data_IF_270374700999
#
_entry.id   IF_270374700999
#
_cell.length_a   1.000
_cell.length_b   1.000
_cell.length_c   1.000
_cell.angle_alpha   90.00
_cell.angle_beta   90.00
_cell.angle_gamma   90.00
#
_symmetry.space_group_name_H-M   'P 1'
#
loop_
_entity.id
_entity.type
_entity.pdbx_description
1 polymer ?
#
# COMPACT_ATOMS: atom_id res chain seq x y z
N UNK A 1 2.02 13.06 -26.67
CA UNK A 1 1.70 11.73 -26.33
C UNK A 1 2.10 10.76 -25.01
N UNK A 2 3.76 11.24 -24.53
CA UNK A 2 4.24 11.39 -22.91
C UNK A 2 3.17 12.24 -22.14
N UNK A 3 2.32 13.08 -22.25
CA UNK A 3 1.67 13.56 -21.26
C UNK A 3 0.35 12.55 -20.92
N UNK A 4 0.01 12.05 -21.74
CA UNK A 4 -1.61 11.56 -22.05
C UNK A 4 -0.81 10.08 -20.97
N UNK A 5 0.09 9.31 -21.48
CA UNK A 5 0.72 8.22 -21.25
C UNK A 5 0.97 8.26 -19.90
N UNK A 6 1.79 9.54 -19.06
CA UNK A 6 1.52 9.84 -17.86
C UNK A 6 0.96 10.27 -16.92
N UNK A 7 -0.40 10.72 -17.33
CA UNK A 7 -1.89 10.55 -17.05
C UNK A 7 -1.96 9.94 -16.66
N UNK A 8 -2.04 8.74 -17.93
CA UNK A 8 -3.00 7.24 -17.34
C UNK A 8 -2.22 5.97 -16.52
N UNK A 9 -1.29 6.17 -16.63
CA UNK A 9 -0.73 5.52 -15.80
C UNK A 9 -0.80 6.30 -14.26
N UNK A 10 -0.43 7.43 -13.62
CA UNK A 10 -0.92 8.16 -12.54
C UNK A 10 -2.41 7.73 -12.21
N UNK A 11 -3.68 8.02 -13.16
CA UNK A 11 -4.65 7.46 -12.91
C UNK A 11 -4.88 5.79 -12.94
N UNK A 12 -3.88 5.19 -13.54
CA UNK A 12 -3.97 3.28 -13.11
C UNK A 12 -3.21 3.26 -11.37
N UNK A 13 -2.29 3.93 -11.23
CA UNK A 13 -1.87 3.76 -9.83
C UNK A 13 -2.56 4.29 -8.83
N UNK A 14 -3.34 5.72 -9.06
CA UNK A 14 -4.47 6.07 -8.35
C UNK A 14 -5.83 4.88 -8.14
N UNK A 15 -6.53 4.77 -8.82
CA UNK A 15 -6.92 3.43 -8.71
C UNK A 15 -6.50 2.17 -7.92
N UNK A 16 -5.03 1.89 -8.53
CA UNK A 16 -4.90 0.92 -8.15
C UNK A 16 -4.21 0.96 -6.31
N UNK A 17 -4.41 1.96 -5.40
CA UNK A 17 -3.84 2.36 -4.51
C UNK A 17 -5.19 1.95 -3.74
N UNK A 18 -6.55 2.23 -4.28
CA UNK A 18 -7.66 1.80 -3.33
C UNK A 18 -7.80 0.64 -2.94
N UNK A 19 -7.59 0.16 -5.12
CA UNK A 19 -8.03 -1.43 -5.13
C UNK A 19 -6.91 -2.39 -4.42
N UNK A 20 -5.80 -2.38 -3.91
CA UNK A 20 -5.08 -2.87 -2.57
C UNK A 20 -6.00 -3.18 -1.71
N UNK A 21 -7.04 -2.20 -1.17
CA UNK A 21 -7.53 -2.31 -0.37
C UNK A 21 -8.84 -3.74 -0.08
N UNK A 22 -8.94 -4.01 -1.00
CA UNK A 22 -10.33 -4.82 -1.74
C UNK A 22 -9.96 -6.19 -1.40
N UNK A 23 -8.61 -6.61 -1.14
CA UNK A 23 -8.11 -7.84 -0.79
C UNK A 23 -8.80 -8.09 0.44
N UNK A 24 -9.25 -6.79 1.23
CA UNK A 24 -9.45 -6.70 2.73
C UNK A 24 -10.96 -7.35 3.03
N UNK A 25 -11.39 -7.30 1.95
CA UNK A 25 -13.13 -7.78 1.96
C UNK A 25 -13.04 -9.39 2.01
N UNK A 26 -12.28 -10.04 1.58
CA UNK A 26 -12.38 -11.63 1.27
C UNK A 26 -12.12 -11.78 3.00
N UNK A 27 -13.03 -13.26 2.84
CA UNK A 27 -13.58 -14.10 4.69
C UNK A 27 -11.62 -14.12 5.07
N UNK A 28 -11.56 -13.97 6.25
CA UNK A 28 -10.20 -14.30 7.22
C UNK A 28 -9.93 -15.10 6.61
N UNK A 29 -10.03 -16.39 6.35
CA UNK A 29 -9.74 -17.78 6.22
C UNK A 29 -9.24 -18.02 4.61
N UNK A 30 -9.74 -17.45 3.81
CA UNK A 30 -8.79 -17.13 2.82
C UNK A 30 -7.63 -16.24 2.71
N UNK A 31 -8.03 -14.65 2.90
CA UNK A 31 -6.67 -14.36 3.57
C UNK A 31 -5.52 -15.04 3.68
N UNK A 32 -5.78 -15.76 4.89
CA UNK A 32 -4.96 -16.19 5.90
C UNK A 32 -4.19 -17.48 4.73
N UNK A 33 -4.73 -18.31 3.91
CA UNK A 33 -4.56 -19.63 3.09
C UNK A 33 -3.72 -18.71 1.98
N UNK A 34 -4.03 -17.74 1.45
CA UNK A 34 -3.24 -16.69 0.71
C UNK A 34 -1.63 -16.72 1.02
N UNK A 35 -2.00 -15.60 1.97
CA UNK A 35 -0.88 -15.26 2.91
C UNK A 35 0.09 -16.43 3.37
N UNK A 36 -0.61 -17.81 3.81
CA UNK A 36 0.20 -18.75 4.07
C UNK A 36 0.88 -19.53 2.67
N UNK A 37 0.60 -19.56 1.75
CA UNK A 37 0.87 -19.81 0.69
C UNK A 37 2.35 -18.63 0.12
N UNK A 38 1.69 -17.60 0.31
CA UNK A 38 2.97 -16.71 -0.19
C UNK A 38 4.56 -16.84 1.06
N UNK A 39 4.16 -17.16 1.99
CA UNK A 39 5.19 -17.16 2.81
C UNK A 39 5.83 -18.81 2.88
N UNK A 40 4.94 -19.82 2.90
CA UNK A 40 5.13 -21.41 2.95
C UNK A 40 6.21 -21.40 3.93
N UNK A 41 7.44 -22.16 4.24
CA UNK A 41 8.29 -22.21 5.54
C UNK A 41 9.57 -21.54 5.50
N UNK A 42 8.95 -19.98 4.74
CA UNK A 42 9.84 -19.14 4.96
C UNK A 42 9.64 -18.36 5.87
N UNK A 43 11.08 -17.72 6.04
CA UNK A 43 10.74 -16.04 7.18
C UNK A 43 10.53 -14.23 6.37
N UNK A 44 10.34 -14.52 5.37
CA UNK A 44 10.04 -13.71 3.89
C UNK A 44 9.51 -14.23 2.83
N UNK A 45 8.84 -13.32 2.33
CA UNK A 45 7.76 -13.60 1.38
C UNK A 45 7.74 -12.97 -0.24
N UNK A 46 8.46 -11.29 0.00
CA UNK A 46 8.59 -10.31 -0.79
C UNK A 46 9.32 -9.50 -1.12
N UNK A 47 10.81 -10.23 -0.76
CA UNK A 47 12.40 -9.21 -1.08
C UNK A 47 12.05 -8.88 -2.46
N UNK A 48 11.84 -10.02 -3.65
CA UNK A 48 12.01 -9.52 -5.08
C UNK A 48 10.89 -8.55 -5.49
N UNK A 49 9.58 -8.66 -4.86
CA UNK A 49 8.42 -7.73 -5.45
C UNK A 49 9.00 -6.47 -4.54
N UNK A 50 9.53 -6.25 -3.51
CA UNK A 50 9.58 -4.91 -2.67
C UNK A 50 11.09 -4.53 -3.78
N UNK A 51 11.86 -5.11 -4.52
CA UNK A 51 12.83 -4.16 -5.20
C UNK A 51 12.24 -3.84 -6.47
N UNK A 52 11.61 -4.52 -6.94
CA UNK A 52 10.99 -4.12 -8.46
C UNK A 52 9.61 -2.85 -7.84
N UNK A 53 9.24 -2.73 -6.95
CA UNK A 53 8.57 -1.82 -6.19
C UNK A 53 8.90 -0.67 -6.57
N UNK A 54 10.45 -0.64 -5.50
CA UNK A 54 11.19 0.27 -4.80
C UNK A 54 11.55 1.06 -6.54
N UNK A 55 12.11 0.01 -7.46
CA UNK A 55 12.53 0.76 -9.00
C UNK A 55 11.52 1.02 -9.34
N UNK A 56 10.42 0.54 -9.34
CA UNK A 56 8.99 1.43 -10.47
C UNK A 56 8.74 2.83 -9.46
N UNK A 57 8.48 2.85 -8.16
CA UNK A 57 8.01 4.26 -7.57
C UNK A 57 9.74 5.13 -7.68
N UNK A 58 10.96 4.86 -7.41
CA UNK A 58 11.81 5.34 -8.59
C UNK A 58 11.60 5.89 -9.50
N UNK A 59 11.49 5.00 -10.90
CA UNK A 59 11.05 5.70 -12.08
C UNK A 59 9.54 6.63 -11.86
N UNK A 60 9.02 6.40 -12.02
CA UNK A 60 7.65 7.15 -11.36
C UNK A 60 7.73 8.33 -11.21
N UNK A 61 8.68 8.53 -9.92
CA UNK A 61 9.35 9.66 -9.09
C UNK A 61 10.09 11.08 -10.48
N UNK A 62 11.26 10.02 -10.79
CA UNK A 62 11.85 11.00 -12.01
C UNK A 62 11.36 11.28 -13.39
N UNK A 63 10.03 9.86 -13.79
CA UNK A 63 9.13 10.96 -14.53
C UNK A 63 8.29 11.91 -14.26
N UNK A 64 7.64 12.02 -12.99
CA UNK A 64 6.80 12.93 -12.63
C UNK A 64 7.82 14.75 -12.47
N UNK A 65 9.05 14.49 -11.85
CA UNK A 65 9.83 15.46 -11.83
C UNK A 65 10.26 15.45 -13.27
N UNK A 66 10.28 14.93 -14.24
CA UNK A 66 11.02 15.07 -16.00
C UNK A 66 9.75 16.08 -16.49
N UNK A 67 8.63 15.48 -15.82
CA UNK A 67 7.31 16.54 -15.84
C UNK A 67 6.91 17.85 -15.40
N UNK A 68 8.04 18.39 -15.03
CA UNK A 68 8.00 19.87 -14.00
C UNK A 68 7.00 19.59 -13.16
N UNK A 69 6.53 18.66 -12.11
CA UNK A 69 6.03 18.79 -11.29
C UNK A 69 6.49 19.77 -10.21
N UNK A 70 5.10 20.01 -9.80
CA UNK A 70 5.69 21.71 -8.82
C UNK A 70 5.90 21.57 -7.51
N UNK A 71 7.40 22.23 -6.42
CA UNK A 71 8.20 21.09 -5.80
C UNK A 71 7.29 21.15 -4.31
N UNK A 72 6.21 22.16 -3.90
CA UNK A 72 5.90 22.20 -2.92
C UNK A 72 4.20 20.64 -2.69
N UNK A 73 3.85 20.47 -4.22
CA UNK A 73 3.31 19.90 -4.39
C UNK A 73 3.73 18.35 -3.87
N UNK A 74 5.12 18.21 -5.00
CA UNK A 74 6.01 17.05 -4.71
C UNK A 74 6.21 16.52 -3.21
N UNK A 75 6.87 17.62 -2.72
CA UNK A 75 7.20 17.10 -1.34
C UNK A 75 5.81 17.00 -0.51
N UNK A 76 5.02 18.17 -0.36
CA UNK A 76 3.75 17.63 0.08
C UNK A 76 2.90 16.37 0.10
N UNK A 77 3.14 15.80 -0.90
CA UNK A 77 2.59 14.39 -1.75
C UNK A 77 3.59 13.17 -0.69
N UNK A 78 4.98 13.57 -0.74
CA UNK A 78 5.60 12.76 -0.13
C UNK A 78 5.29 12.27 1.11
N UNK A 79 5.61 13.86 2.14
CA UNK A 79 5.35 14.11 3.33
C UNK A 79 3.78 13.30 3.68
N UNK A 80 3.06 13.74 3.02
CA UNK A 80 1.16 13.11 3.47
C UNK A 80 1.68 11.62 3.23
N UNK A 81 2.13 11.17 2.24
CA UNK A 81 2.26 9.70 1.87
C UNK A 81 2.82 9.22 2.83
N UNK A 82 3.64 9.45 3.07
CA UNK A 82 5.13 8.40 4.63
C UNK A 82 4.60 8.60 5.85
N UNK A 83 3.80 9.76 6.18
CA UNK A 83 2.97 9.92 7.28
C UNK A 83 2.02 8.86 7.37
N UNK A 84 0.93 9.03 5.90
CA UNK A 84 0.08 7.58 6.32
C UNK A 84 0.30 6.05 6.30
N UNK A 85 1.42 5.97 5.78
CA UNK A 85 1.57 4.61 5.97
C UNK A 85 2.48 4.48 7.48
N UNK A 86 2.98 5.29 8.25
CA UNK A 86 3.68 5.14 9.33
C UNK A 86 2.58 4.95 10.42
N UNK A 87 1.36 6.14 10.32
CA UNK A 87 0.33 5.78 10.65
C UNK A 87 -0.68 4.26 10.67
N UNK A 88 -0.85 4.14 9.74
CA UNK A 88 -1.29 2.64 9.49
C UNK A 88 -0.71 1.53 9.77
N UNK A 89 0.83 1.61 9.85
CA UNK A 89 1.36 0.63 10.30
C UNK A 89 1.54 0.51 11.91
N UNK A 90 1.20 1.95 12.97
CA UNK A 90 1.02 2.09 13.71
C UNK A 90 -0.37 1.39 14.91
N UNK A 91 -1.61 1.19 13.83
CA UNK A 91 -2.62 0.92 14.48
C UNK A 91 -2.42 -0.67 14.64
N UNK A 92 -1.60 -1.51 13.98
CA UNK A 92 -1.29 -2.77 14.25
C UNK A 92 -0.42 -3.06 15.53
N UNK A 93 -0.26 -2.22 16.94
CA UNK A 93 0.47 -2.50 18.03
C UNK A 93 -0.32 -3.37 18.82
N UNK A 94 -1.60 -3.77 18.79
CA UNK A 94 -2.09 -4.69 19.35
C UNK A 94 -1.62 -6.55 19.11
N UNK A 95 -1.37 -7.44 20.27
CA UNK A 95 -0.68 -8.50 19.64
C UNK A 95 -2.14 -9.09 18.84
N UNK A 96 -1.74 -10.33 18.02
CA UNK A 96 -2.37 -11.07 17.79
C UNK A 96 -2.74 -12.71 18.63
N UNK A 97 -3.59 -13.10 18.91
CA UNK A 97 -4.02 -13.92 19.79
C UNK A 97 -3.44 -15.46 19.51
N UNK A 98 -2.47 -16.29 20.04
CA UNK A 98 -1.64 -17.21 19.68
C UNK A 98 -2.07 -17.95 18.51
N UNK A 99 -3.60 -18.53 18.67
CA UNK A 99 -4.28 -19.55 17.77
C UNK A 99 -4.10 -18.59 16.10
N UNK A 100 -4.31 -17.08 16.05
CA UNK A 100 -3.74 -16.89 14.61
C UNK A 100 -2.81 -15.91 14.65
N UNK A 101 -1.26 -16.29 15.58
CA UNK A 101 0.03 -15.84 15.35
C UNK A 101 0.39 -16.07 14.16
N UNK A 102 1.81 -15.98 13.74
CA UNK A 102 2.20 -16.39 12.84
C UNK A 102 2.98 -17.52 12.93
N UNK A 103 2.90 -18.86 12.10
CA UNK A 103 3.87 -20.15 12.53
C UNK A 103 5.20 -20.10 12.28
N UNK A 104 6.12 -20.29 13.16
CA UNK A 104 7.52 -20.62 12.76
C UNK A 104 8.11 -20.57 11.50
N UNK A 105 8.80 -20.60 10.89
CA UNK A 105 9.91 -19.28 11.72
C UNK A 105 9.38 -18.13 11.37
N UNK A 106 9.07 -17.18 12.20
CA UNK A 106 9.01 -15.49 12.23
C UNK A 106 9.81 -14.32 12.22
N UNK A 107 9.53 -13.83 11.53
CA UNK A 107 10.15 -12.09 11.04
C UNK A 107 9.48 -11.63 11.53
N UNK A 108 9.58 -9.89 11.90
CA UNK A 108 8.67 -9.00 12.10
C UNK A 108 8.11 -8.92 11.13
N UNK A 109 8.40 -8.83 9.41
CA UNK A 109 7.83 -8.66 8.29
C UNK A 109 6.37 -10.07 8.34
N UNK A 110 6.37 -10.80 8.79
CA UNK A 110 5.70 -12.33 8.82
C UNK A 110 4.56 -11.90 9.92
N UNK A 111 5.23 -11.37 11.43
CA UNK A 111 4.34 -11.50 12.26
C UNK A 111 2.68 -10.06 11.97
N UNK A 112 3.87 -8.92 11.41
CA UNK A 112 3.20 -7.73 10.92
C UNK A 112 1.89 -8.24 10.02
N UNK A 113 2.34 -8.51 8.51
CA UNK A 113 1.78 -9.16 7.79
C UNK A 113 0.32 -10.30 8.26
N UNK A 114 0.42 -11.33 9.53
CA UNK A 114 -0.67 -12.17 10.18
C UNK A 114 -1.62 -10.96 10.98
N UNK A 115 -0.38 -9.98 11.52
CA UNK A 115 -1.84 -8.80 12.35
C UNK A 115 -2.68 -8.32 11.00
N UNK A 116 -1.93 -8.01 10.44
CA UNK A 116 -3.16 -7.19 8.95
C UNK A 116 -3.99 -7.92 8.72
N UNK A 117 -3.68 -8.96 8.22
CA UNK A 117 -4.62 -10.54 8.13
C UNK A 117 -6.24 -11.01 8.61
N UNK A 118 -5.25 -10.61 10.40
CA UNK A 118 -6.33 -10.74 11.51
C UNK A 118 -7.09 -9.82 11.47
N UNK A 119 -6.52 -8.46 11.45
CA UNK A 119 -7.68 -7.30 12.15
C UNK A 119 -7.12 -6.10 10.77
N UNK A 120 -7.57 -6.28 9.30
CA UNK A 120 -7.52 -5.28 8.64
C UNK A 120 -8.12 -3.65 9.00
N UNK A 121 -8.64 -4.07 9.12
CA UNK A 121 -9.44 -2.80 9.27
C UNK A 121 -9.23 -1.62 10.63
N UNK A 122 -8.44 -2.03 11.47
CA UNK A 122 -7.74 -1.29 12.03
C UNK A 122 -7.61 -0.15 11.76
N UNK A 123 -6.86 0.14 10.77
CA UNK A 123 -6.31 1.34 10.08
C UNK A 123 -7.72 2.19 9.25
N UNK A 124 -8.64 1.48 9.54
CA UNK A 124 -9.89 2.55 9.04
C UNK A 124 -9.68 3.88 8.51
N UNK A 125 -9.52 5.11 9.97
CA UNK A 125 -9.18 6.21 9.54
C UNK A 125 -8.14 6.66 8.64
N UNK A 126 -7.10 6.35 8.34
CA UNK A 126 -6.29 5.92 7.25
C UNK A 126 -6.45 5.65 6.15
N UNK A 127 -7.16 4.41 6.29
CA UNK A 127 -7.56 4.14 4.43
C UNK A 127 -8.54 5.26 4.13
N UNK A 128 -10.24 5.80 4.93
CA UNK A 128 -10.52 6.55 4.64
C UNK A 128 -10.25 7.71 3.79
N UNK A 129 -9.10 8.18 5.23
CA UNK A 129 -8.41 9.35 4.30
C UNK A 129 -7.73 9.52 2.86
N UNK A 130 -7.11 7.99 2.85
CA UNK A 130 -6.03 8.20 1.23
C UNK A 130 -7.43 7.65 0.32
N UNK A 131 -8.41 7.31 0.78
CA UNK A 131 -9.40 6.83 -0.47
C UNK A 131 -9.98 8.41 -0.47
N UNK A 132 -10.12 9.05 0.30
CA UNK A 132 -10.65 10.36 0.01
C UNK A 132 -9.62 11.55 -0.55
N UNK A 133 -8.39 11.49 -0.12
CA UNK A 133 -7.58 12.12 -1.16
C UNK A 133 -7.17 11.92 -2.51
N UNK A 134 -7.61 10.18 -2.84
CA UNK A 134 -7.10 9.50 -4.33
C UNK A 134 -8.68 10.11 -5.11
N UNK A 135 -9.57 10.12 -4.54
CA UNK A 135 -10.79 9.81 -5.48
C UNK A 135 -10.97 11.83 -5.11
N UNK A 136 -10.73 12.64 -4.65
CA UNK A 136 -10.00 14.04 -4.69
C UNK A 136 -9.25 14.17 -5.77
N UNK A 137 -7.74 13.71 -6.05
CA UNK A 137 -7.28 14.10 -6.85
C UNK A 137 -7.37 13.32 -7.98
N UNK A 138 -8.12 12.39 -8.31
CA UNK A 138 -8.39 11.67 -9.82
C UNK A 138 -10.18 12.45 -10.55
N UNK A 139 -10.69 13.07 -8.88
CA UNK A 139 -11.85 13.68 -9.73
C UNK A 139 -11.48 15.37 -10.01
N UNK A 140 -10.17 15.81 -9.70
CA UNK A 140 -9.18 17.22 -10.08
C UNK A 140 -8.41 16.90 -11.27
N UNK A 141 -8.67 15.77 -11.93
CA UNK A 141 -8.00 15.34 -12.93
C UNK A 141 -8.79 15.14 -14.33
N UNK A 142 -9.78 14.75 -13.72
CA UNK A 142 -11.00 14.83 -14.97
C UNK A 142 -11.43 16.30 -15.25
N UNK A 143 -11.87 16.77 -14.43
CA UNK A 143 -12.34 18.04 -14.24
C UNK A 143 -11.22 19.00 -14.90
N UNK A 144 -9.97 18.59 -15.25
CA UNK A 144 -9.12 19.54 -16.16
C UNK A 144 -9.34 19.13 -17.66
#
# INVERSE_FOLDING_TARGET
MLDTVATVIVAVLGVHVIGKFAFFALPYRRRRALLDKQYGDRASATAASDLVLMALTVAIAALLLWRGVEAVSFLGGLWIGATLIQLYFHQFHRPVPAQRAAPPPTSPLKEMSYAIQDSPWRPWPQLLTLTVLVVISLGLMISK
#
